data_IF_783506162898
#
_entry.id   IF_783506162898
#
_cell.length_a   1.000
_cell.length_b   1.000
_cell.length_c   1.000
_cell.angle_alpha   90.00
_cell.angle_beta   90.00
_cell.angle_gamma   90.00
#
_symmetry.space_group_name_H-M   'P 1'
#
loop_
_entity.id
_entity.type
_entity.pdbx_description
1 polymer ?
#
# COMPACT_ATOMS: atom_id res chain seq x y z
N UNK A 1 4.08 19.18 6.75
CA UNK A 1 5.09 18.23 6.50
C UNK A 1 4.99 17.68 4.76
N UNK A 2 5.74 18.16 3.90
CA UNK A 2 5.84 17.53 2.72
C UNK A 2 6.34 16.37 2.54
N UNK A 3 4.25 15.86 2.05
CA UNK A 3 5.01 13.81 2.48
C UNK A 3 4.57 13.91 0.64
N UNK A 4 5.77 13.18 0.18
CA UNK A 4 5.32 12.37 -1.41
C UNK A 4 4.44 11.10 -1.27
N UNK A 5 3.05 11.75 -1.53
CA UNK A 5 1.90 10.48 -1.10
C UNK A 5 0.85 10.59 -2.40
N UNK A 6 0.73 11.53 -3.01
CA UNK A 6 -0.05 11.96 -4.06
C UNK A 6 0.12 10.92 -5.25
N UNK A 7 -1.49 10.43 -5.47
CA UNK A 7 -1.19 9.59 -6.52
C UNK A 7 -0.18 7.77 -6.03
N UNK A 8 0.03 7.78 -4.92
CA UNK A 8 1.11 6.65 -5.16
C UNK A 8 0.42 5.60 -5.19
N UNK A 9 -0.46 5.32 -5.07
CA UNK A 9 -1.59 4.05 -5.67
C UNK A 9 -1.00 3.94 -7.00
N UNK A 10 -1.52 4.54 -7.74
CA UNK A 10 -1.46 4.93 -9.19
C UNK A 10 0.49 4.32 -9.89
N UNK A 11 0.78 5.61 -9.07
CA UNK A 11 2.24 5.88 -9.59
C UNK A 11 3.81 4.15 -8.72
N UNK A 12 2.91 3.96 -7.66
CA UNK A 12 3.99 3.19 -7.16
C UNK A 12 4.25 1.44 -7.57
N UNK A 13 4.05 1.85 -9.00
CA UNK A 13 4.53 0.68 -10.46
C UNK A 13 5.44 0.71 -10.48
N UNK A 14 7.13 0.66 -9.54
CA UNK A 14 8.20 1.06 -9.74
C UNK A 14 8.98 0.20 -9.28
N UNK A 15 10.04 -0.60 -9.58
CA UNK A 15 11.10 -0.78 -9.09
C UNK A 15 11.70 -0.61 -7.73
N UNK A 16 12.16 -1.48 -7.16
CA UNK A 16 12.42 -1.48 -5.73
C UNK A 16 14.01 -0.55 -5.44
N UNK A 17 14.76 -0.44 -6.70
CA UNK A 17 15.80 0.79 -6.93
C UNK A 17 15.26 1.82 -7.18
N UNK A 18 14.10 2.55 -7.91
CA UNK A 18 13.92 3.48 -7.96
C UNK A 18 13.00 3.89 -6.28
N UNK A 19 12.24 3.26 -5.99
CA UNK A 19 11.99 3.65 -4.41
C UNK A 19 12.49 4.21 -3.50
N UNK A 20 13.80 3.38 -3.80
CA UNK A 20 15.09 3.77 -2.91
C UNK A 20 15.80 5.04 -3.03
N UNK A 21 15.75 5.65 -4.54
CA UNK A 21 16.39 6.53 -5.24
C UNK A 21 15.87 7.85 -5.04
N UNK A 22 13.85 7.68 -4.78
CA UNK A 22 12.75 8.89 -4.26
C UNK A 22 13.04 9.04 -2.52
N UNK A 23 13.29 7.78 -2.13
CA UNK A 23 13.58 8.26 -0.77
C UNK A 23 14.46 8.63 -0.30
N UNK A 24 15.70 8.75 -1.35
CA UNK A 24 16.99 9.31 -0.78
C UNK A 24 16.49 10.62 -1.42
N UNK A 25 15.99 10.87 -2.07
CA UNK A 25 15.86 12.80 -2.48
C UNK A 25 14.79 12.82 -1.20
N UNK A 26 13.96 12.39 -1.23
CA UNK A 26 12.89 12.65 -0.23
C UNK A 26 13.93 12.93 1.90
N UNK A 27 14.86 12.03 2.05
CA UNK A 27 15.36 12.62 2.96
C UNK A 27 16.74 13.36 2.89
N UNK A 28 16.85 13.52 1.87
CA UNK A 28 18.35 14.85 1.86
C UNK A 28 17.16 15.91 1.66
N UNK A 29 15.93 16.47 1.04
CA UNK A 29 15.42 17.07 0.97
C UNK A 29 14.79 17.57 2.51
N UNK A 30 14.45 16.55 3.84
CA UNK A 30 14.28 16.80 4.98
C UNK A 30 15.14 17.16 5.68
N UNK A 31 16.45 16.95 5.33
CA UNK A 31 17.64 16.82 6.00
C UNK A 31 17.87 18.27 5.69
N UNK A 32 18.11 19.19 4.40
CA UNK A 32 17.83 20.80 4.46
C UNK A 32 17.05 21.41 5.05
N UNK A 33 15.94 20.67 5.22
CA UNK A 33 14.39 21.44 5.86
C UNK A 33 14.98 21.72 7.23
N UNK A 34 15.54 20.76 8.02
CA UNK A 34 15.97 20.50 9.46
C UNK A 34 16.67 21.37 9.72
N UNK A 35 17.65 22.04 8.77
CA UNK A 35 18.95 22.60 9.02
C UNK A 35 18.10 24.00 8.73
N UNK A 36 17.50 24.37 8.00
CA UNK A 36 16.88 25.82 7.77
C UNK A 36 16.06 25.71 9.14
N UNK A 37 14.92 24.97 9.41
CA UNK A 37 13.95 25.24 10.47
C UNK A 37 14.83 24.18 11.84
N UNK A 38 15.35 24.35 12.93
CA UNK A 38 15.65 23.74 13.84
C UNK A 38 14.38 23.49 14.57
N UNK A 39 14.29 21.97 15.46
CA UNK A 39 13.34 22.17 16.20
C UNK A 39 12.05 21.19 15.82
N UNK A 40 12.08 20.92 14.24
CA UNK A 40 10.99 19.81 13.77
C UNK A 40 11.63 18.42 13.72
N UNK A 41 11.75 17.70 15.14
CA UNK A 41 12.62 16.37 15.26
C UNK A 41 11.64 15.51 14.35
N UNK A 42 10.44 15.85 14.39
CA UNK A 42 9.41 15.20 13.72
C UNK A 42 9.59 14.77 12.44
N UNK A 43 10.70 15.19 11.51
CA UNK A 43 11.32 15.10 10.10
C UNK A 43 11.96 14.05 10.38
N UNK A 44 12.57 13.46 11.08
CA UNK A 44 13.71 11.81 11.25
C UNK A 44 13.17 11.19 11.10
N UNK A 45 11.71 10.76 11.88
CA UNK A 45 11.06 9.98 12.52
C UNK A 45 10.28 9.02 11.19
N UNK A 46 10.22 9.75 10.33
CA UNK A 46 9.20 9.41 9.26
C UNK A 46 9.78 7.54 8.68
N UNK A 47 8.47 6.50 8.60
CA UNK A 47 8.82 5.54 8.26
C UNK A 47 9.22 5.38 6.83
N UNK A 48 9.95 4.54 6.75
CA UNK A 48 10.77 4.14 5.15
C UNK A 48 8.64 4.07 4.11
N UNK A 49 9.23 4.63 2.89
CA UNK A 49 8.48 4.97 1.65
C UNK A 49 7.92 4.04 1.65
N UNK A 50 8.02 2.65 1.33
CA UNK A 50 8.27 1.45 0.86
C UNK A 50 6.29 1.03 1.91
N UNK A 51 6.97 0.90 2.96
CA UNK A 51 6.11 0.80 4.24
C UNK A 51 4.59 1.79 3.99
N UNK A 52 4.34 3.40 3.90
CA UNK A 52 4.01 4.32 3.68
C UNK A 52 3.05 3.81 2.71
N UNK A 53 3.67 3.40 1.41
CA UNK A 53 3.01 2.92 0.18
C UNK A 53 1.86 1.75 0.08
N UNK A 54 2.38 0.83 1.35
CA UNK A 54 1.47 -0.57 1.31
C UNK A 54 0.48 -0.09 2.43
N UNK A 55 0.63 1.03 3.09
CA UNK A 55 -0.55 1.12 4.18
C UNK A 55 -1.50 1.71 3.16
N UNK A 56 -1.05 2.40 2.49
CA UNK A 56 -2.07 3.37 1.55
C UNK A 56 -2.65 2.24 0.08
N UNK A 57 -1.57 1.61 -0.21
CA UNK A 57 -2.31 0.59 -1.18
C UNK A 57 -3.47 -0.55 -0.43
N UNK A 58 -3.24 -0.93 0.53
CA UNK A 58 -3.87 -1.39 1.47
C UNK A 58 -5.45 -1.16 1.72
N UNK A 59 -5.12 0.64 1.99
CA UNK A 59 -6.44 0.97 2.94
C UNK A 59 -7.32 1.75 1.47
N UNK A 60 -6.53 1.73 0.18
CA UNK A 60 -7.51 1.91 -1.08
C UNK A 60 -7.78 1.22 -1.70
N UNK A 61 -7.28 -0.29 -1.48
CA UNK A 61 -8.03 -1.23 -1.69
C UNK A 61 -9.59 -1.59 -0.57
N UNK A 62 -9.33 -1.31 0.55
CA UNK A 62 -10.10 -1.71 1.73
C UNK A 62 -11.77 -0.30 1.17
N UNK A 63 -11.11 0.74 0.63
CA UNK A 63 -12.02 1.71 0.55
C UNK A 63 -12.77 1.21 -1.18
N UNK A 64 -11.88 0.73 -2.11
CA UNK A 64 -12.79 0.67 -3.01
C UNK A 64 -13.64 -1.23 -2.91
N UNK A 65 -13.38 -1.85 -1.68
CA UNK A 65 -14.09 -3.03 -1.45
C UNK A 65 -15.29 -2.62 -0.88
N UNK A 66 -15.11 -1.47 0.08
CA UNK A 66 -16.53 -0.66 0.76
C UNK A 66 -16.96 0.25 0.45
N UNK A 67 -17.15 0.16 -1.11
CA UNK A 67 -17.62 1.69 -2.00
C UNK A 67 -17.21 3.17 -1.53
N UNK A 68 -16.34 3.13 -0.73
CA UNK A 68 -15.73 4.56 -0.24
C UNK A 68 -14.78 5.27 -0.90
N UNK A 69 -14.61 4.87 -2.13
CA UNK A 69 -14.17 5.13 -3.51
C UNK A 69 -15.02 4.82 -4.86
N UNK A 70 -15.28 5.99 -5.94
CA UNK A 70 -15.32 5.49 -6.92
C UNK A 70 -14.31 5.53 -8.04
N UNK A 71 -14.53 4.01 -8.00
CA UNK A 71 -13.01 3.23 -9.05
C UNK A 71 -13.73 2.15 -8.99
N UNK A 72 -14.62 1.93 -10.07
CA UNK A 72 -15.44 0.49 -10.77
C UNK A 72 -14.51 -0.38 -11.43
N UNK A 73 -13.31 0.64 -12.43
CA UNK A 73 -12.42 -0.22 -13.07
C UNK A 73 -10.91 -0.68 -12.42
N UNK A 74 -11.31 -0.17 -11.28
CA UNK A 74 -9.95 -1.05 -10.34
C UNK A 74 -11.10 -2.28 -9.54
N UNK A 75 -12.18 -2.27 -9.40
CA UNK A 75 -12.90 -2.74 -8.98
C UNK A 75 -13.17 -4.18 -9.54
N UNK A 76 -13.30 -4.08 -10.41
CA UNK A 76 -13.46 -4.88 -11.54
C UNK A 76 -12.19 -5.85 -12.02
N UNK A 77 -11.42 -5.25 -12.04
CA UNK A 77 -10.12 -6.03 -11.81
C UNK A 77 -9.47 -6.85 -10.62
N UNK A 78 -10.48 -6.52 -9.60
CA UNK A 78 -9.90 -7.57 -8.81
C UNK A 78 -10.58 -8.80 -8.56
N UNK A 79 -9.53 -10.06 -8.51
CA UNK A 79 -9.67 -11.36 -8.96
C UNK A 79 -9.96 -11.91 -7.61
N UNK A 80 -10.93 -11.99 -7.38
CA UNK A 80 -10.85 -13.20 -5.59
C UNK A 80 -10.34 -15.10 -6.32
N UNK A 81 -9.74 -15.31 -4.82
CA UNK A 81 -9.18 -17.05 -4.99
C UNK A 81 -10.20 -17.57 -4.66
N UNK A 82 -10.82 -18.60 -5.20
CA UNK A 82 -11.90 -19.44 -4.57
C UNK A 82 -11.14 -20.56 -5.30
N UNK A 83 -10.60 -21.20 -3.71
CA UNK A 83 -9.94 -22.30 -4.12
C UNK A 83 -10.68 -23.23 -4.25
N UNK A 84 -10.16 -24.55 -4.99
CA UNK A 84 -11.08 -25.58 -5.30
C UNK A 84 -10.66 -27.23 -4.25
N UNK A 85 -9.78 -26.85 -3.51
CA UNK A 85 -9.32 -27.43 -2.29
C UNK A 85 -8.72 -26.61 -1.05
N UNK A 86 -8.87 -26.77 0.01
CA UNK A 86 -8.40 -26.29 1.05
C UNK A 86 -7.08 -26.42 1.41
N UNK A 87 -6.28 -25.55 1.14
CA UNK A 87 -4.76 -25.60 1.73
C UNK A 87 -4.62 -24.36 2.79
N UNK A 88 -3.41 -25.18 3.72
CA UNK A 88 -3.14 -23.82 4.62
C UNK A 88 -2.48 -22.52 4.16
N UNK A 89 -2.29 -22.42 3.27
CA UNK A 89 -2.28 -20.95 2.12
C UNK A 89 -3.48 -20.02 2.42
N UNK A 90 -3.90 -19.23 3.08
CA UNK A 90 -4.52 -18.23 2.93
C UNK A 90 -4.43 -17.09 2.12
N UNK A 91 -5.25 -17.15 0.40
CA UNK A 91 -4.75 -16.11 -0.10
C UNK A 91 -6.09 -15.38 -0.23
N UNK A 92 -6.47 -14.14 0.11
CA UNK A 92 -7.78 -13.52 -0.34
C UNK A 92 -7.81 -13.49 -2.31
N UNK A 93 -7.18 -13.08 -2.47
CA UNK A 93 -6.86 -12.93 -4.10
C UNK A 93 -5.83 -13.40 -5.17
N UNK A 94 -6.61 -14.04 -6.50
CA UNK A 94 -6.28 -14.60 -7.40
C UNK A 94 -5.45 -13.30 -8.43
N UNK A 95 -3.59 -13.69 -8.20
CA UNK A 95 -3.22 -12.89 -8.92
C UNK A 95 -3.09 -13.60 -10.37
N UNK A 96 -3.56 -12.98 -11.53
CA UNK A 96 -3.43 -13.49 -12.80
C UNK A 96 -2.15 -13.05 -13.60
N UNK A 97 -1.48 -13.86 -13.50
CA UNK A 97 0.17 -13.60 -14.34
C UNK A 97 0.51 -13.01 -15.88
N UNK A 98 -0.97 -12.97 -16.24
CA UNK A 98 -1.03 -12.58 -17.78
C UNK A 98 -0.87 -10.93 -17.37
N UNK A 99 -1.07 -10.80 -16.17
CA UNK A 99 -1.39 -8.88 -15.94
C UNK A 99 -0.32 -8.48 -15.98
N UNK A 100 0.33 -7.17 -16.58
CA UNK A 100 1.32 -6.27 -16.28
C UNK A 100 1.78 -5.99 -14.92
N UNK A 101 3.52 -6.03 -14.73
CA UNK A 101 3.46 -6.08 -13.18
C UNK A 101 3.20 -4.37 -12.92
N UNK A 102 3.21 -3.88 -13.69
CA UNK A 102 2.88 -2.35 -13.91
C UNK A 102 1.78 -1.61 -13.48
N UNK A 103 0.56 -2.73 -13.14
CA UNK A 103 -0.74 -2.52 -13.03
C UNK A 103 -0.75 -2.10 -11.55
N UNK A 104 -2.03 -0.88 -11.41
CA UNK A 104 -2.11 -0.92 -10.20
C UNK A 104 -3.22 -1.99 -9.21
N UNK A 105 -3.82 -2.71 -9.13
CA UNK A 105 -4.76 -3.69 -9.38
C UNK A 105 -4.33 -5.05 -9.10
N UNK A 106 -3.03 -5.20 -10.03
CA UNK A 106 -2.41 -6.33 -9.85
C UNK A 106 -1.46 -6.29 -8.67
N UNK A 107 -0.75 -5.41 -8.37
CA UNK A 107 0.23 -4.84 -7.59
C UNK A 107 -0.23 -4.74 -5.84
N UNK A 108 -1.67 -4.46 -5.70
CA UNK A 108 -2.25 -3.84 -4.53
C UNK A 108 -2.68 -5.37 -4.19
N UNK A 109 -3.03 -6.48 -4.83
CA UNK A 109 -3.44 -7.80 -4.77
C UNK A 109 -2.46 -8.86 -4.55
N UNK A 110 -1.09 -8.55 -5.36
CA UNK A 110 0.09 -8.84 -4.09
C UNK A 110 0.37 -8.61 -3.03
N UNK A 111 0.29 -7.12 -2.90
CA UNK A 111 1.06 -6.90 -1.61
C UNK A 111 -0.27 -6.92 -0.35
N UNK A 112 -1.75 -7.32 -0.68
CA UNK A 112 -2.40 -7.76 0.45
C UNK A 112 -1.77 -9.36 0.74
N UNK A 113 -1.78 -10.28 -0.58
CA UNK A 113 -1.83 -11.90 0.20
C UNK A 113 0.11 -12.07 0.49
N UNK A 114 1.01 -10.99 0.52
CA UNK A 114 2.04 -11.39 0.97
C UNK A 114 2.52 -10.75 2.20
N UNK A 115 1.63 -9.39 2.56
CA UNK A 115 1.72 -8.73 4.07
C UNK A 115 0.96 -8.70 4.81
N UNK A 116 -0.76 -9.03 4.71
CA UNK A 116 -1.90 -8.90 5.18
C UNK A 116 -3.10 -10.17 4.71
N UNK A 117 -2.46 -11.26 4.71
CA UNK A 117 -3.19 -12.68 4.43
C UNK A 117 -4.27 -12.74 5.83
N UNK A 118 -3.64 -12.88 7.17
CA UNK A 118 -4.42 -12.96 8.03
C UNK A 118 -5.31 -12.13 8.45
N UNK A 119 -5.22 -10.45 7.79
CA UNK A 119 -6.29 -9.34 8.35
C UNK A 119 -7.59 -10.03 7.13
N UNK A 120 -8.81 -10.11 7.97
CA UNK A 120 -10.46 -9.92 7.20
C UNK A 120 -10.45 -8.43 6.37
N UNK A 121 -10.54 -8.43 4.96
CA UNK A 121 -10.71 -7.26 4.64
C UNK A 121 -12.52 -7.05 4.57
N UNK A 122 -13.17 -7.95 4.64
CA UNK A 122 -14.37 -7.64 3.89
C UNK A 122 -15.51 -7.69 5.35
N UNK A 123 -14.96 -8.08 7.06
CA UNK A 123 -15.79 -7.35 8.12
C UNK A 123 -15.50 -6.26 8.86
N UNK A 124 -14.20 -6.04 8.72
CA UNK A 124 -13.98 -4.72 9.83
C UNK A 124 -14.21 -3.83 9.69
N UNK A 125 -14.17 -2.71 10.48
CA UNK A 125 -14.72 -1.72 10.49
C UNK A 125 -13.52 -0.90 10.33
N UNK A 126 -13.25 0.27 9.70
CA UNK A 126 -12.15 1.53 9.07
C UNK A 126 -11.10 1.30 9.83
N UNK A 127 -11.48 2.11 11.45
CA UNK A 127 -10.72 2.14 12.53
C UNK A 127 -10.12 0.90 13.11
N UNK A 128 -10.58 -0.01 12.94
CA UNK A 128 -10.11 -1.68 13.43
C UNK A 128 -8.90 -2.13 12.16
N UNK A 129 -9.50 -1.66 11.19
CA UNK A 129 -8.69 -1.89 9.95
C UNK A 129 -7.64 -1.45 9.63
N UNK A 130 -7.81 0.05 10.06
CA UNK A 130 -6.18 1.22 10.15
C UNK A 130 -5.51 0.94 11.12
N UNK A 131 -5.60 0.55 12.47
CA UNK A 131 -4.96 0.16 13.81
C UNK A 131 -4.20 -1.54 13.56
N UNK A 132 -5.48 -2.31 12.91
CA UNK A 132 -4.11 -3.45 12.27
C UNK A 132 -3.16 -3.17 11.46
N UNK A 133 -3.55 -2.51 10.47
CA UNK A 133 -2.61 -2.03 9.29
C UNK A 133 -1.44 -1.46 9.97
N UNK A 134 -1.45 -0.69 11.21
CA UNK A 134 -0.21 0.08 11.63
C UNK A 134 0.67 -0.73 12.63
N UNK A 135 -0.26 -1.78 12.95
CA UNK A 135 1.00 -3.17 13.90
C UNK A 135 1.60 -4.21 12.74
N UNK A 136 1.38 -3.90 11.98
CA UNK A 136 1.73 -4.84 10.57
C UNK A 136 3.05 -4.20 9.77
N UNK A 137 2.69 -2.70 10.04
CA UNK A 137 3.74 -2.15 8.87
C UNK A 137 4.31 -1.29 9.27
#
# INVERSE_FOLDING_TARGET
>A
MPVLEFASVVWNCISKTRVNMIEGVQRRFLRSYNYRFPGISVCMNMPPLFKRRIYRDLLFLYNCLHNLTDSMAVVSKLNFYAPSRTTRLQRLFYVNGSCSDRSPSRRIQIMYNTHCSSLDLLSTDICSFKSALRAIL
#
